data_IF_502548194429
#
_entry.id   IF_502548194429
#
_cell.length_a   1.000
_cell.length_b   1.000
_cell.length_c   1.000
_cell.angle_alpha   90.00
_cell.angle_beta   90.00
_cell.angle_gamma   90.00
#
_symmetry.space_group_name_H-M   'P 1'
#
loop_
_entity.id
_entity.type
_entity.pdbx_description
1 polymer ?
#
# COMPACT_ATOMS: atom_id res chain seq x y z
N UNK A 1 17.94 -9.76 -14.30
CA UNK A 1 17.01 -8.66 -14.22
C UNK A 1 15.35 -8.70 -14.33
N UNK A 2 14.85 -9.76 -14.78
CA UNK A 2 13.48 -10.20 -15.02
C UNK A 2 13.12 -10.75 -13.83
N UNK A 3 13.87 -11.55 -13.10
CA UNK A 3 13.64 -12.35 -11.71
C UNK A 3 13.43 -11.31 -10.59
N UNK A 4 14.63 -10.36 -10.83
CA UNK A 4 14.43 -9.08 -9.53
C UNK A 4 13.09 -7.96 -9.27
N UNK A 5 12.31 -8.19 -11.05
CA UNK A 5 10.81 -7.50 -10.87
C UNK A 5 10.03 -8.04 -10.69
N UNK A 6 10.00 -9.73 -10.85
CA UNK A 6 8.92 -10.61 -10.65
C UNK A 6 8.96 -10.32 -9.44
N UNK A 7 10.19 -10.74 -8.39
CA UNK A 7 10.11 -10.25 -7.01
C UNK A 7 9.54 -9.17 -6.42
N UNK A 8 10.29 -8.12 -7.16
CA UNK A 8 9.03 -7.01 -6.49
C UNK A 8 7.50 -6.85 -6.74
N UNK A 9 7.24 -7.17 -7.98
CA UNK A 9 6.34 -7.12 -7.77
C UNK A 9 5.25 -7.88 -7.24
N UNK A 10 5.59 -8.88 -7.05
CA UNK A 10 5.08 -10.49 -5.83
C UNK A 10 4.91 -9.57 -4.45
N UNK A 11 6.48 -9.38 -4.04
CA UNK A 11 6.10 -8.89 -3.37
C UNK A 11 5.20 -7.53 -2.73
N UNK A 12 5.37 -6.40 -3.61
CA UNK A 12 4.38 -4.98 -3.22
C UNK A 12 3.12 -5.31 -3.81
N UNK A 13 2.32 -6.60 -4.31
CA UNK A 13 1.38 -6.86 -4.61
C UNK A 13 1.13 -7.46 -3.78
N UNK A 14 1.61 -8.36 -3.10
CA UNK A 14 1.42 -8.77 -1.61
C UNK A 14 0.94 -8.03 -0.49
N UNK A 15 2.09 -6.95 -0.31
CA UNK A 15 1.47 -5.87 0.43
C UNK A 15 -0.08 -4.91 0.24
N UNK A 16 -0.46 -4.83 -1.16
CA UNK A 16 -1.46 -4.05 -1.91
C UNK A 16 -2.54 -5.00 -1.07
N UNK A 17 -2.73 -6.22 -1.15
CA UNK A 17 -3.44 -7.09 -0.97
C UNK A 17 -3.68 -6.85 0.22
N UNK A 18 -2.48 -6.99 1.85
CA UNK A 18 -3.02 -7.27 3.13
C UNK A 18 -3.42 -5.96 3.23
N UNK A 19 -2.96 -4.60 2.75
CA UNK A 19 -3.90 -3.32 3.38
C UNK A 19 -4.86 -3.26 2.75
N UNK A 20 -5.23 -3.40 1.79
CA UNK A 20 -6.74 -3.57 0.94
C UNK A 20 -7.76 -4.52 1.68
N UNK A 21 -6.83 -5.31 2.16
CA UNK A 21 -7.91 -6.52 3.11
C UNK A 21 -8.30 -5.96 4.81
N UNK A 22 -7.31 -5.60 4.90
CA UNK A 22 -7.43 -4.84 6.39
C UNK A 22 -8.44 -3.53 6.32
N UNK A 23 -7.93 -2.46 5.67
CA UNK A 23 -9.10 -1.91 4.76
C UNK A 23 -11.20 -2.16 5.23
N UNK A 24 -10.61 -3.19 4.17
CA UNK A 24 -11.97 -3.70 4.01
C UNK A 24 -13.03 -4.73 5.00
N UNK A 25 -12.25 -5.20 6.06
CA UNK A 25 -12.65 -5.59 7.26
C UNK A 25 -12.99 -4.90 8.19
N UNK A 26 -12.37 -3.86 8.53
CA UNK A 26 -12.47 -2.34 9.31
C UNK A 26 -14.02 -1.75 8.70
N UNK A 27 -14.10 -1.25 6.83
CA UNK A 27 -15.28 -1.11 6.37
C UNK A 27 -16.18 -1.68 6.86
N UNK A 28 -16.22 -3.20 6.81
CA UNK A 28 -17.41 -3.92 6.84
C UNK A 28 -17.88 -3.79 8.33
N UNK A 29 -17.04 -3.89 9.49
CA UNK A 29 -17.43 -3.77 10.63
C UNK A 29 -18.37 -2.67 10.88
N UNK A 30 -17.42 -1.31 10.48
CA UNK A 30 -18.71 0.14 10.33
C UNK A 30 -20.27 -0.34 9.61
N UNK A 31 -20.12 -0.72 8.34
CA UNK A 31 -21.37 -0.86 8.30
C UNK A 31 -22.50 -1.76 8.68
N UNK A 32 -21.87 -2.66 9.01
CA UNK A 32 -22.50 -3.83 9.67
C UNK A 32 -23.23 -3.09 11.00
N UNK A 33 -22.34 -1.85 11.74
CA UNK A 33 -22.76 -1.39 12.86
C UNK A 33 -23.97 -0.12 12.41
N UNK A 34 -23.65 0.30 11.39
CA UNK A 34 -24.05 1.63 11.36
C UNK A 34 -24.51 1.71 9.74
N UNK A 35 -25.50 1.01 9.32
CA UNK A 35 -26.06 0.86 7.41
C UNK A 35 -26.37 1.98 6.83
N UNK A 36 -25.77 3.37 7.61
CA UNK A 36 -26.97 4.58 7.03
C UNK A 36 -25.24 5.09 6.40
N UNK A 37 -24.21 4.80 6.61
CA UNK A 37 -22.78 5.03 5.85
C UNK A 37 -22.51 4.61 4.97
N UNK A 38 -22.49 5.20 3.63
CA UNK A 38 -21.81 4.70 2.52
C UNK A 38 -20.20 5.57 2.74
N UNK A 39 -19.91 4.47 1.50
CA UNK A 39 -18.00 4.18 1.06
C UNK A 39 -17.99 5.48 0.68
N UNK A 40 -18.55 7.12 0.24
CA UNK A 40 -18.28 8.12 0.02
C UNK A 40 -18.00 9.10 0.28
N UNK A 41 -18.71 8.80 1.70
CA UNK A 41 -18.99 10.15 2.93
C UNK A 41 -17.81 9.84 3.49
N UNK A 42 -16.86 8.44 4.18
CA UNK A 42 -15.84 8.07 5.04
C UNK A 42 -14.97 9.61 4.18
N UNK A 43 -14.54 9.68 3.71
CA UNK A 43 -13.78 10.87 3.92
C UNK A 43 -13.60 12.15 3.86
N UNK A 44 -15.37 12.63 4.31
CA UNK A 44 -15.26 14.03 4.84
C UNK A 44 -16.62 13.84 5.97
N UNK A 45 -16.42 12.80 6.66
CA UNK A 45 -17.52 12.55 7.63
C UNK A 45 -16.73 13.07 9.17
N UNK A 46 -17.06 13.55 9.81
CA UNK A 46 -16.43 14.07 11.42
C UNK A 46 -17.13 12.57 12.24
N UNK A 47 -16.21 11.59 12.62
CA UNK A 47 -16.92 10.65 13.34
C UNK A 47 -16.89 11.08 14.57
N UNK A 48 -16.66 11.76 15.64
CA UNK A 48 -17.07 12.23 16.68
C UNK A 48 -18.59 12.90 17.11
N UNK A 49 -18.58 13.61 15.46
CA UNK A 49 -20.28 14.27 15.36
C UNK A 49 -21.63 13.82 14.68
N UNK A 50 -20.52 12.92 13.89
CA UNK A 50 -21.89 12.02 13.38
C UNK A 50 -22.31 10.45 13.75
N UNK A 51 -21.61 9.98 14.33
CA UNK A 51 -21.58 9.00 15.41
C UNK A 51 -22.43 8.68 16.80
N UNK A 52 -22.99 7.39 17.23
CA UNK A 52 -23.21 7.10 18.12
C UNK A 52 -21.65 6.81 18.93
N UNK A 53 -21.53 7.68 20.30
CA UNK A 53 -20.36 6.81 21.19
C UNK A 53 -20.33 5.00 20.63
N UNK A 54 -21.14 4.37 20.60
CA UNK A 54 -20.55 3.12 20.64
C UNK A 54 -20.03 2.55 19.09
N UNK A 55 -19.79 3.66 17.71
CA UNK A 55 -19.65 3.36 17.04
C UNK A 55 -18.44 4.06 16.23
N UNK A 56 -18.16 5.10 16.90
CA UNK A 56 -16.89 5.80 17.13
C UNK A 56 -15.64 5.47 16.43
N UNK A 57 -15.47 4.19 17.78
CA UNK A 57 -14.16 3.71 17.01
C UNK A 57 -14.35 2.70 16.17
N UNK A 58 -15.07 2.29 15.40
CA UNK A 58 -15.40 1.78 14.24
C UNK A 58 -14.94 2.41 13.03
N UNK A 59 -15.33 3.63 13.10
CA UNK A 59 -15.37 4.93 12.38
C UNK A 59 -14.05 5.44 12.36
N UNK A 60 -13.56 5.45 13.32
CA UNK A 60 -12.11 6.34 13.81
C UNK A 60 -10.94 4.95 12.83
N UNK A 61 -11.39 3.28 12.93
CA UNK A 61 -10.78 2.37 13.09
C UNK A 61 -10.84 2.19 11.04
N UNK A 62 -11.77 2.83 10.72
CA UNK A 62 -11.97 2.31 9.40
C UNK A 62 -11.31 3.10 8.54
N UNK A 63 -11.24 5.07 8.25
CA UNK A 63 -10.34 5.57 8.15
C UNK A 63 -9.24 5.71 8.17
N UNK A 64 -8.35 5.47 9.62
CA UNK A 64 -6.94 5.46 9.83
C UNK A 64 -6.80 4.15 8.79
N UNK A 65 -7.19 3.12 8.40
CA UNK A 65 -7.20 1.85 7.54
C UNK A 65 -7.12 2.73 6.04
N UNK A 66 -8.08 3.25 5.96
CA UNK A 66 -7.91 3.72 4.07
C UNK A 66 -7.16 5.13 4.29
N UNK A 67 -6.71 5.63 5.36
CA UNK A 67 -5.92 6.43 4.44
C UNK A 67 -4.14 5.90 4.97
N UNK A 68 -3.89 4.55 5.72
CA UNK A 68 -2.99 3.77 5.33
C UNK A 68 -3.06 3.27 4.02
N UNK A 69 -3.94 2.50 3.23
CA UNK A 69 -3.68 2.26 2.11
C UNK A 69 -3.73 2.53 0.87
N UNK A 70 -4.01 4.33 1.64
CA UNK A 70 -4.05 5.27 0.15
C UNK A 70 -2.61 5.65 -0.02
N UNK A 71 -1.96 6.02 1.11
CA UNK A 71 -0.91 6.60 1.69
C UNK A 71 0.21 5.57 1.13
N UNK A 72 0.34 4.35 1.37
CA UNK A 72 0.74 2.82 0.97
C UNK A 72 0.93 2.77 -0.59
N UNK A 73 -0.12 3.43 -0.95
CA UNK A 73 -0.42 3.43 -2.95
C UNK A 73 0.22 4.65 -3.72
N UNK A 74 0.18 5.51 -3.10
CA UNK A 74 0.84 6.90 -3.34
C UNK A 74 1.94 7.21 -3.14
N UNK A 75 2.32 6.74 -1.97
CA UNK A 75 4.07 7.09 -1.12
C UNK A 75 5.00 6.05 -0.79
N UNK A 76 3.64 4.93 -0.63
CA UNK A 76 4.71 3.60 -0.33
C UNK A 76 5.14 2.72 -1.47
N UNK A 77 4.48 2.95 -2.53
CA UNK A 77 4.92 2.12 -3.90
C UNK A 77 6.04 3.15 -4.22
N UNK A 78 5.79 4.15 -4.28
CA UNK A 78 7.45 4.94 -4.99
C UNK A 78 7.86 4.89 -4.23
N UNK A 79 8.19 5.26 -3.03
CA UNK A 79 9.57 4.78 -2.05
C UNK A 79 10.09 3.68 -2.22
N UNK A 80 9.04 2.65 -2.49
CA UNK A 80 9.56 0.89 -2.85
C UNK A 80 10.21 0.69 -4.37
N UNK A 81 9.55 1.94 -5.05
CA UNK A 81 9.99 1.87 -6.52
C UNK A 81 11.19 2.17 -6.18
N UNK A 82 11.28 3.72 -5.81
CA UNK A 82 12.83 4.26 -5.87
C UNK A 82 14.12 3.55 -5.68
N UNK A 83 13.72 2.79 -3.93
CA UNK A 83 14.22 1.96 -3.27
C UNK A 83 14.92 1.02 -3.69
N UNK A 84 14.08 -0.21 -4.71
CA UNK A 84 14.24 -1.29 -5.48
C UNK A 84 15.60 -0.57 -6.52
N UNK A 85 14.97 0.25 -7.49
CA UNK A 85 16.01 1.08 -8.69
C UNK A 85 17.26 1.26 -8.21
N UNK A 86 17.17 2.04 -6.91
CA UNK A 86 19.07 2.28 -6.29
C UNK A 86 19.68 1.02 -6.47
N UNK A 87 18.93 -0.18 -5.45
CA UNK A 87 19.75 -1.54 -4.97
C UNK A 87 19.87 -2.05 -6.12
N UNK A 88 19.17 -2.10 -7.46
CA UNK A 88 19.03 -2.78 -8.49
C UNK A 88 20.65 -2.03 -9.30
N UNK A 89 20.17 -0.81 -9.69
CA UNK A 89 21.55 -0.15 -10.07
C UNK A 89 22.71 -0.50 -9.44
N UNK A 90 22.89 -0.40 -8.58
CA UNK A 90 24.29 -1.02 -7.78
C UNK A 90 24.75 -2.44 -7.69
N UNK A 91 23.49 -3.38 -7.57
CA UNK A 91 23.64 -4.41 -8.03
C UNK A 91 24.24 -5.03 -9.30
N UNK A 92 23.59 -4.27 -10.47
CA UNK A 92 24.22 -3.84 -11.83
C UNK A 92 25.76 -4.00 -11.90
N UNK A 93 26.03 -2.80 -11.28
CA UNK A 93 27.07 -2.14 -11.86
C UNK A 93 28.36 -2.81 -11.11
N UNK A 94 28.22 -3.35 -9.96
CA UNK A 94 29.19 -4.83 -9.67
C UNK A 94 29.14 -6.05 -10.28
N UNK A 95 28.27 -6.18 -11.06
CA UNK A 95 28.15 -7.43 -12.01
C UNK A 95 28.23 -7.58 -13.37
N UNK A 96 28.09 -5.79 -13.94
CA UNK A 96 29.10 -6.16 -15.64
C UNK A 96 30.12 -6.26 -15.49
N UNK A 97 30.19 -7.50 -16.73
CA UNK A 97 31.73 -7.38 -16.67
C UNK A 97 32.20 -7.03 -18.41
N UNK A 98 33.04 -6.59 -18.55
CA UNK A 98 33.59 -5.79 -19.65
C UNK A 98 33.83 -7.35 -20.50
N UNK A 99 33.64 -7.28 -21.66
CA UNK A 99 33.77 -8.11 -22.61
C UNK A 99 35.42 -8.12 -22.59
N UNK A 100 36.26 -9.60 -22.76
CA UNK A 100 37.70 -9.35 -22.60
C UNK A 100 37.88 -8.83 -24.53
N UNK A 101 38.16 -8.18 -24.36
CA UNK A 101 38.62 -7.10 -25.98
C UNK A 101 39.76 -8.25 -26.46
N UNK A 102 39.59 -9.17 -27.56
CA UNK A 102 40.27 -9.98 -27.72
C UNK A 102 41.74 -9.25 -28.77
N UNK A 103 42.21 -8.85 -28.71
CA UNK A 103 43.01 -8.01 -29.54
C UNK A 103 43.88 -9.02 -30.47
N UNK A 104 43.69 -8.65 -31.46
CA UNK A 104 45.03 -9.26 -32.39
C UNK A 104 46.42 -9.21 -32.60
#
# INVERSE_FOLDING_TARGET
ISYMWVSFFLFSGALNIYFASDYLRAEAALVNASPAVTSEQLETLNCEADFNPTTIGLCETARDKEEFWVNFKLFGLLGLTILFVIVQTIYLARHIQEPKTNAP
#
